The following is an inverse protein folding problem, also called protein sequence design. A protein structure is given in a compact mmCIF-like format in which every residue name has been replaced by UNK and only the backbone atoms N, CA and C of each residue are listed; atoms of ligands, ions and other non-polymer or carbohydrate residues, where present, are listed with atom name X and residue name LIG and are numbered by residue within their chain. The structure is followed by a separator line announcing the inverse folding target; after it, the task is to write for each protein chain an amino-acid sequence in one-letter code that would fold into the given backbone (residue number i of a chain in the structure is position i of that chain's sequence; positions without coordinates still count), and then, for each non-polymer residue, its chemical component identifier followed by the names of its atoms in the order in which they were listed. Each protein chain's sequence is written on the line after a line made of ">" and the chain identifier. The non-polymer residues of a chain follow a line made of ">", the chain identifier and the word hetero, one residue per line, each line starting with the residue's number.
data_IF_117230653315
#
_entry.id   IF_117230653315
#
_cell.length_a   1.000
_cell.length_b   1.000
_cell.length_c   1.000
_cell.angle_alpha   90.00
_cell.angle_beta   90.00
_cell.angle_gamma   90.00
#
_symmetry.space_group_name_H-M   'P 1'
#
loop_
_entity.id
_entity.type
_entity.pdbx_description
1 polymer ?
#
# COMPACT_ATOMS: atom_id res chain seq x y z
N UNK A 1 -27.56 -10.72 -13.14
CA UNK A 1 -27.44 -9.19 -12.94
C UNK A 1 -25.95 -8.96 -13.48
N UNK A 2 -25.88 -8.05 -14.68
CA UNK A 2 -24.77 -7.91 -14.66
C UNK A 2 -23.91 -6.48 -13.66
N UNK A 3 -22.92 -6.87 -13.16
CA UNK A 3 -22.43 -5.37 -12.25
C UNK A 3 -21.98 -4.87 -13.18
N UNK A 4 -21.55 -3.58 -13.20
CA UNK A 4 -20.80 -2.74 -14.17
C UNK A 4 -19.76 -2.69 -13.28
N UNK A 5 -18.17 -2.95 -13.84
CA UNK A 5 -17.07 -2.44 -14.17
C UNK A 5 -17.06 -1.14 -14.02
N UNK A 6 -16.71 -0.36 -12.62
CA UNK A 6 -16.54 0.80 -12.60
C UNK A 6 -14.53 0.44 -12.09
N UNK A 7 -13.72 0.59 -13.11
CA UNK A 7 -12.23 0.87 -13.26
C UNK A 7 -12.37 2.18 -11.86
N UNK A 8 -11.55 2.09 -10.67
CA UNK A 8 -10.84 3.57 -10.23
C UNK A 8 -10.06 3.54 -11.24
N UNK A 9 -9.54 5.52 -11.51
CA UNK A 9 -8.89 6.10 -11.62
C UNK A 9 -7.50 6.02 -10.96
N UNK A 10 -6.84 5.21 -10.93
CA UNK A 10 -5.49 5.54 -9.96
C UNK A 10 -4.83 7.36 -10.47
N UNK A 11 -4.70 7.42 -9.12
CA UNK A 11 -4.18 9.01 -9.06
C UNK A 11 -2.52 8.90 -9.47
N UNK A 12 -1.76 9.30 -10.47
CA UNK A 12 -0.86 8.50 -9.88
C UNK A 12 0.24 9.79 -9.62
N UNK A 13 1.25 9.20 -9.47
CA UNK A 13 2.40 9.93 -8.29
C UNK A 13 2.74 10.78 -9.43
N UNK A 14 2.11 12.28 -8.81
CA UNK A 14 3.34 13.66 -8.49
C UNK A 14 3.74 13.68 -7.64
N UNK A 15 4.91 13.72 -7.76
CA UNK A 15 6.41 13.67 -7.10
C UNK A 15 6.38 14.89 -6.99
N UNK A 16 5.62 15.71 -5.99
CA UNK A 16 5.70 17.03 -5.58
C UNK A 16 7.25 17.56 -5.13
N UNK A 17 8.47 17.87 -6.40
CA UNK A 17 9.66 18.66 -6.06
C UNK A 17 9.25 19.92 -5.96
N UNK A 18 8.81 20.53 -4.64
CA UNK A 18 8.95 21.94 -4.12
C UNK A 18 9.94 22.06 -4.39
N UNK A 19 10.31 22.53 -5.71
CA UNK A 19 11.51 24.06 -5.79
C UNK A 19 10.84 25.17 -4.85
N UNK A 20 11.86 25.38 -3.71
CA UNK A 20 12.24 26.96 -3.40
C UNK A 20 12.43 28.01 -4.03
N UNK A 21 11.39 28.51 -4.87
CA UNK A 21 12.58 29.46 -5.34
C UNK A 21 11.58 31.01 -4.57
N UNK A 22 13.00 31.41 -4.35
CA UNK A 22 12.48 33.25 -3.59
C UNK A 22 11.87 34.05 -5.04
N UNK A 23 10.67 34.45 -4.68
CA UNK A 23 10.03 35.37 -5.40
C UNK A 23 10.44 36.87 -5.09
N UNK A 24 10.94 37.35 -6.28
CA UNK A 24 11.46 38.67 -5.62
C UNK A 24 10.65 39.31 -6.51
N UNK A 25 9.62 40.47 -6.22
CA UNK A 25 8.21 40.95 -6.91
C UNK A 25 9.00 41.88 -7.88
N UNK A 26 8.34 42.22 -9.51
CA UNK A 26 8.16 42.98 -10.60
C UNK A 26 8.36 44.39 -10.65
N UNK A 27 8.92 44.82 -12.01
CA UNK A 27 8.02 45.38 -12.71
C UNK A 27 8.54 45.80 -14.12
N UNK A 28 7.31 45.01 -14.87
CA UNK A 28 6.93 45.95 -16.31
C UNK A 28 8.19 45.62 -17.68
N UNK A 29 7.68 45.18 -18.76
CA UNK A 29 7.20 45.93 -20.15
C UNK A 29 7.20 45.02 -21.09
N UNK A 30 6.16 45.05 -21.81
CA UNK A 30 6.02 44.05 -23.28
C UNK A 30 6.67 44.48 -24.11
N UNK A 31 7.43 43.96 -25.28
CA UNK A 31 7.13 44.21 -26.46
C UNK A 31 7.67 43.21 -27.41
N UNK A 32 6.56 42.78 -28.51
CA UNK A 32 6.69 41.75 -29.58
C UNK A 32 8.34 42.52 -30.56
N UNK A 33 8.57 41.20 -31.58
CA UNK A 33 8.54 41.63 -33.07
C UNK A 33 9.19 40.36 -33.50
N UNK A 34 8.95 39.86 -34.55
CA UNK A 34 9.21 38.79 -35.42
C UNK A 34 10.65 39.36 -36.34
N UNK A 35 11.43 38.86 -36.95
CA UNK A 35 12.32 38.50 -38.22
C UNK A 35 13.23 37.77 -38.23
N UNK A 36 12.80 37.35 -39.16
CA UNK A 36 13.88 36.54 -40.40
C UNK A 36 14.89 37.28 -40.81
N UNK A 37 16.36 36.61 -41.09
CA UNK A 37 16.83 36.11 -42.06
C UNK A 37 18.38 36.41 -42.06
N UNK A 38 18.98 35.16 -42.91
CA UNK A 38 20.39 35.28 -43.45
C UNK A 38 21.56 35.44 -43.04
N UNK A 39 22.18 34.72 -43.07
CA UNK A 39 23.26 33.95 -43.63
C UNK A 39 24.30 34.37 -44.90
N UNK A 40 25.54 33.59 -44.54
CA UNK A 40 26.74 34.05 -45.35
C UNK A 40 28.12 33.93 -44.43
N UNK A 41 28.81 32.96 -44.48
CA UNK A 41 30.07 32.01 -45.68
C UNK A 41 31.35 33.11 -45.12
N UNK A 42 32.32 32.27 -45.10
CA UNK A 42 33.32 31.32 -45.44
C UNK A 42 34.93 31.49 -44.94
N UNK A 43 35.99 30.94 -45.17
CA UNK A 43 36.74 29.90 -45.29
C UNK A 43 37.53 29.22 -44.75
N UNK A 44 38.14 28.25 -44.67
CA UNK A 44 39.82 27.85 -44.46
C UNK A 44 40.62 27.89 -43.38
N UNK A 45 41.50 26.71 -43.04
CA UNK A 45 42.37 26.21 -44.32
C UNK A 45 42.73 24.70 -43.50
N UNK A 46 43.31 23.80 -44.51
CA UNK A 46 43.75 22.17 -43.84
C UNK A 46 44.95 22.27 -43.98
N UNK A 47 45.97 21.52 -43.05
CA UNK A 47 46.93 20.59 -43.39
C UNK A 47 46.77 19.32 -42.72
N UNK A 48 47.81 18.44 -43.50
CA UNK A 48 47.59 16.87 -43.58
C UNK A 48 48.90 16.14 -42.77
N UNK A 49 48.68 15.28 -41.88
CA UNK A 49 49.28 14.57 -41.98
C UNK A 49 50.29 14.07 -41.08
N UNK A 50 50.94 13.14 -40.39
CA UNK A 50 51.04 11.61 -40.83
C UNK A 50 50.32 10.71 -40.14
N UNK A 51 50.02 8.95 -40.82
CA UNK A 51 49.58 8.17 -40.59
C UNK A 51 50.71 7.07 -39.91
N UNK A 52 51.01 6.30 -38.83
CA UNK A 52 51.36 5.73 -38.32
C UNK A 52 50.45 3.88 -38.33
N UNK A 53 51.03 2.73 -38.55
CA UNK A 53 50.45 1.42 -38.72
C UNK A 53 50.57 0.35 -37.32
N UNK A 54 49.65 -0.37 -37.38
CA UNK A 54 50.09 -1.73 -37.20
C UNK A 54 49.67 -2.09 -35.45
N UNK A 55 49.10 -3.33 -35.00
CA UNK A 55 48.59 -4.29 -36.30
C UNK A 55 47.35 -5.12 -35.68
N UNK A 56 46.87 -6.30 -36.83
CA UNK A 56 46.21 -6.81 -36.34
C UNK A 56 45.63 -8.29 -35.57
N UNK A 57 44.98 -8.00 -34.38
CA UNK A 57 45.13 -9.29 -33.48
C UNK A 57 43.25 -10.12 -33.98
N UNK A 58 43.42 -11.28 -34.23
CA UNK A 58 42.49 -11.97 -34.46
C UNK A 58 41.70 -11.94 -33.22
N UNK A 59 40.01 -11.69 -33.37
CA UNK A 59 38.95 -11.73 -32.38
C UNK A 59 39.08 -13.76 -32.29
N UNK A 60 38.99 -14.11 -31.15
CA UNK A 60 38.42 -14.92 -30.64
C UNK A 60 36.07 -15.04 -30.56
N UNK A 61 36.07 -16.11 -31.03
CA UNK A 61 34.51 -16.50 -31.37
C UNK A 61 33.35 -15.84 -30.37
N UNK A 62 33.07 -14.68 -30.06
CA UNK A 62 31.76 -14.47 -29.45
C UNK A 62 31.21 -15.52 -29.28
N UNK A 63 31.38 -16.36 -28.25
CA UNK A 63 30.44 -17.03 -27.43
C UNK A 63 28.99 -16.52 -27.24
N UNK A 64 28.13 -15.84 -27.73
CA UNK A 64 26.93 -15.65 -27.60
C UNK A 64 26.44 -16.12 -26.45
N UNK A 65 26.11 -16.18 -25.21
CA UNK A 65 25.79 -16.69 -23.71
C UNK A 65 24.62 -15.13 -23.57
N UNK A 66 23.45 -15.66 -24.70
CA UNK A 66 22.07 -14.96 -24.30
C UNK A 66 22.20 -15.09 -22.94
N UNK A 67 22.44 -15.10 -22.33
CA UNK A 67 22.24 -15.18 -20.86
C UNK A 67 20.68 -14.00 -20.75
N UNK A 68 19.38 -14.49 -21.11
CA UNK A 68 18.64 -13.50 -20.64
C UNK A 68 18.69 -13.30 -18.72
N UNK A 69 19.49 -12.32 -18.42
CA UNK A 69 19.03 -11.95 -17.05
C UNK A 69 18.17 -12.60 -16.12
N UNK A 70 18.34 -13.65 -15.30
CA UNK A 70 17.19 -14.20 -14.67
C UNK A 70 16.41 -13.03 -13.54
N UNK A 71 15.15 -13.02 -13.74
CA UNK A 71 14.44 -11.72 -13.67
C UNK A 71 14.36 -12.40 -11.67
N UNK A 72 14.82 -11.73 -11.01
CA UNK A 72 14.84 -11.88 -9.12
C UNK A 72 13.48 -10.46 -8.71
N UNK A 73 13.26 -11.10 -7.34
CA UNK A 73 12.36 -10.44 -6.39
C UNK A 73 13.03 -10.18 -5.33
N UNK A 74 13.41 -8.98 -4.76
CA UNK A 74 13.96 -8.76 -3.30
C UNK A 74 12.82 -9.16 -2.75
N UNK A 75 12.95 -10.02 -1.87
CA UNK A 75 11.74 -10.33 -0.69
C UNK A 75 12.37 -10.19 0.65
N UNK A 76 11.23 -9.73 1.58
CA UNK A 76 11.68 -9.72 2.64
C UNK A 76 11.27 -10.86 3.53
N UNK A 77 11.65 -11.19 5.09
CA UNK A 77 11.12 -12.46 5.95
C UNK A 77 12.07 -12.44 7.09
N UNK A 78 10.94 -12.98 8.17
CA UNK A 78 11.16 -13.12 9.34
C UNK A 78 12.08 -14.01 10.25
N UNK A 79 12.79 -14.00 11.36
CA UNK A 79 13.32 -14.81 11.71
C UNK A 79 12.40 -15.87 12.39
N UNK A 80 11.62 -15.12 13.38
CA UNK A 80 10.77 -15.93 14.34
C UNK A 80 9.46 -14.62 15.15
N UNK A 81 8.82 -15.27 15.78
CA UNK A 81 7.87 -14.18 16.93
C UNK A 81 9.05 -13.14 17.34
N UNK A 82 9.24 -12.11 16.99
CA UNK A 82 10.44 -11.06 17.78
C UNK A 82 11.64 -11.14 17.10
N UNK A 83 11.56 -12.16 15.87
CA UNK A 83 13.20 -11.64 14.94
C UNK A 83 12.82 -10.10 14.23
N UNK A 84 14.36 -10.11 14.05
CA UNK A 84 14.97 -8.92 12.79
C UNK A 84 14.79 -9.75 11.54
N UNK A 85 13.67 -9.24 10.99
CA UNK A 85 13.66 -9.13 9.67
C UNK A 85 15.06 -9.19 8.52
N UNK A 86 14.67 -9.97 7.51
CA UNK A 86 16.16 -9.85 6.42
C UNK A 86 15.48 -10.08 5.28
N UNK A 87 16.52 -9.55 4.26
CA UNK A 87 16.15 -9.48 2.94
C UNK A 87 16.51 -10.28 2.62
N UNK A 88 16.33 -11.20 1.22
CA UNK A 88 17.42 -11.76 0.21
C UNK A 88 16.65 -11.63 -1.65
N UNK A 89 17.46 -11.85 -2.28
CA UNK A 89 17.09 -11.85 -3.83
C UNK A 89 16.63 -13.37 -4.08
N UNK A 90 15.37 -13.75 -4.40
CA UNK A 90 14.47 -14.58 -4.57
C UNK A 90 14.34 -14.98 -6.36
N UNK A 91 14.77 -16.12 -7.36
CA UNK A 91 14.28 -16.29 -8.78
C UNK A 91 12.54 -15.85 -8.80
N UNK A 92 12.32 -14.92 -9.27
CA UNK A 92 11.05 -14.70 -9.97
C UNK A 92 9.73 -16.07 -10.91
N UNK A 93 11.10 -16.37 -10.99
CA UNK A 93 10.11 -17.85 -11.91
C UNK A 93 10.27 -18.91 -10.47
N UNK A 94 8.83 -19.95 -10.51
CA UNK A 94 8.93 -21.25 -9.45
C UNK A 94 9.94 -21.88 -9.78
N UNK A 95 10.44 -22.05 -8.96
CA UNK A 95 11.88 -23.55 -9.06
C UNK A 95 10.98 -24.53 -10.02
N UNK A 96 11.46 -25.18 -10.98
CA UNK A 96 11.61 -26.44 -11.53
C UNK A 96 11.03 -27.70 -11.04
N UNK A 97 11.52 -27.70 -9.76
CA UNK A 97 11.52 -28.88 -8.40
C UNK A 97 9.62 -28.76 -8.22
N UNK A 98 8.90 -27.47 -7.92
CA UNK A 98 7.72 -27.24 -7.59
C UNK A 98 6.86 -27.49 -8.74
N UNK A 99 7.10 -27.22 -10.15
CA UNK A 99 6.18 -27.34 -10.98
C UNK A 99 6.01 -28.42 -11.39
N UNK A 100 6.61 -29.84 -10.88
CA UNK A 100 6.12 -31.06 -11.66
C UNK A 100 5.29 -31.17 -11.25
N UNK A 101 4.04 -31.53 -12.16
CA UNK A 101 3.00 -33.11 -12.19
C UNK A 101 1.85 -31.68 -12.33
N UNK A 102 1.35 -30.87 -11.94
CA UNK A 102 0.32 -30.10 -12.49
C UNK A 102 -0.62 -30.78 -12.82
N UNK A 103 -1.65 -31.01 -12.22
CA UNK A 103 -3.06 -31.48 -12.64
C UNK A 103 -4.07 -30.53 -13.28
N UNK A 104 -4.85 -30.25 -14.17
CA UNK A 104 -5.77 -29.74 -14.28
C UNK A 104 -6.97 -29.98 -13.78
N UNK A 105 -6.94 -28.53 -13.17
CA UNK A 105 -8.85 -28.68 -12.27
C UNK A 105 -9.66 -29.57 -13.33
N UNK A 106 -10.68 -30.10 -12.46
CA UNK A 106 -11.94 -30.95 -12.46
C UNK A 106 -12.64 -29.81 -13.39
N UNK A 107 -13.97 -30.06 -13.75
CA UNK A 107 -15.22 -28.93 -14.12
C UNK A 107 -15.28 -28.19 -13.42
N UNK A 108 -15.72 -28.73 -12.01
CA UNK A 108 -16.48 -28.67 -10.79
C UNK A 108 -15.28 -27.70 -9.77
N UNK A 109 -13.89 -28.11 -9.96
CA UNK A 109 -13.08 -27.26 -9.10
C UNK A 109 -12.75 -26.00 -10.23
N UNK A 110 -12.35 -26.16 -11.73
CA UNK A 110 -12.76 -24.50 -12.21
C UNK A 110 -14.01 -23.84 -12.21
N UNK A 111 -14.76 -24.41 -11.83
CA UNK A 111 -15.94 -23.34 -11.88
C UNK A 111 -15.97 -22.65 -9.98
N UNK A 112 -15.55 -23.37 -9.15
CA UNK A 112 -15.05 -22.96 -8.19
C UNK A 112 -14.11 -21.58 -8.00
N UNK A 113 -12.88 -21.92 -8.76
CA UNK A 113 -12.02 -21.08 -8.63
C UNK A 113 -12.07 -19.60 -9.48
N UNK A 114 -11.66 -18.99 -8.87
CA UNK A 114 -11.27 -17.38 -8.96
C UNK A 114 -12.49 -16.74 -8.39
N UNK A 115 -13.54 -17.44 -6.97
CA UNK A 115 -14.61 -16.79 -6.89
C UNK A 115 -14.01 -15.69 -5.94
N UNK A 116 -14.73 -14.80 -6.45
CA UNK A 116 -14.74 -13.56 -4.91
C UNK A 116 -16.04 -13.00 -3.98
N UNK A 117 -15.25 -13.25 -2.78
CA UNK A 117 -16.18 -12.99 -1.52
C UNK A 117 -15.76 -12.25 -0.83
N UNK A 118 -16.89 -11.34 -0.53
CA UNK A 118 -16.85 -10.38 0.79
C UNK A 118 -16.87 -11.02 1.84
N UNK A 119 -15.82 -10.70 2.56
CA UNK A 119 -15.56 -11.08 4.16
C UNK A 119 -16.01 -9.80 4.87
N UNK A 120 -15.90 -8.90 4.82
CA UNK A 120 -16.39 -7.49 5.20
C UNK A 120 -16.62 -6.71 4.62
N UNK A 121 -17.41 -5.84 4.62
CA UNK A 121 -18.25 -4.74 3.62
C UNK A 121 -18.57 -3.35 4.50
N UNK A 122 -17.84 -2.45 4.78
CA UNK A 122 -18.14 -1.56 5.87
C UNK A 122 -18.52 -0.43 4.92
N UNK A 123 -18.36 -0.22 3.31
CA UNK A 123 -18.99 0.24 2.23
C UNK A 123 -18.16 0.48 0.97
N UNK A 124 -18.54 1.28 -0.04
CA UNK A 124 -18.64 1.50 -1.51
C UNK A 124 -16.62 1.57 -1.11
N UNK A 125 -16.19 0.45 -2.60
CA UNK A 125 -14.83 0.19 -2.66
C UNK A 125 -13.90 1.72 -2.71
N UNK A 126 -15.24 2.45 -3.30
CA UNK A 126 -14.56 4.17 -3.56
C UNK A 126 -14.24 4.95 -2.37
N UNK A 127 -14.69 4.01 -1.33
CA UNK A 127 -14.93 5.09 0.03
C UNK A 127 -13.87 4.17 1.06
N UNK A 128 -13.15 3.14 0.76
CA UNK A 128 -12.76 2.60 1.74
C UNK A 128 -11.49 2.06 1.27
N UNK A 129 -10.56 1.06 1.68
CA UNK A 129 -9.39 0.14 1.47
C UNK A 129 -9.46 -0.79 1.37
N UNK A 130 -9.73 -1.71 -0.02
CA UNK A 130 -9.88 -2.89 0.21
C UNK A 130 -8.75 -3.81 -0.04
N UNK A 131 -8.78 -4.70 0.81
CA UNK A 131 -7.87 -5.87 1.24
C UNK A 131 -8.49 -6.89 0.83
N UNK A 132 -7.49 -7.45 -0.42
CA UNK A 132 -8.20 -8.91 -0.73
C UNK A 132 -6.98 -9.52 -0.20
N UNK A 133 -7.21 -11.38 0.05
CA UNK A 133 -6.71 -12.20 0.63
C UNK A 133 -6.86 -13.47 -0.43
N UNK A 134 -5.91 -14.15 -1.26
CA UNK A 134 -5.92 -14.74 -2.00
C UNK A 134 -5.52 -15.97 -1.11
N UNK A 135 -6.38 -16.99 -1.24
CA UNK A 135 -5.29 -18.51 -0.65
C UNK A 135 -4.72 -19.68 -1.12
N UNK A 136 -4.03 -19.98 -0.76
CA UNK A 136 -3.17 -21.52 -1.15
C UNK A 136 -2.95 -22.30 -0.83
N UNK A 137 -3.21 -23.59 -1.40
CA UNK A 137 -3.03 -24.44 -0.89
C UNK A 137 -4.43 -25.19 -0.04
N UNK A 138 -5.59 -24.55 -0.16
CA UNK A 138 -7.08 -24.91 -0.14
C UNK A 138 -7.32 -25.49 -1.45
N UNK A 139 -7.97 -26.92 -1.70
CA UNK A 139 -9.01 -27.58 -2.38
C UNK A 139 -10.12 -27.19 -2.44
N UNK A 140 -10.98 -27.46 -3.09
CA UNK A 140 -12.42 -27.00 -3.71
C UNK A 140 -13.19 -27.20 -2.58
N UNK A 141 -12.99 -28.44 -1.93
CA UNK A 141 -13.82 -28.75 -0.79
C UNK A 141 -13.37 -27.72 0.74
N UNK A 142 -12.04 -27.27 0.64
CA UNK A 142 -11.59 -26.36 2.12
C UNK A 142 -12.07 -24.41 1.50
N UNK A 143 -12.54 -24.03 1.14
CA UNK A 143 -12.84 -22.99 0.35
C UNK A 143 -13.80 -22.41 1.76
N UNK A 144 -14.23 -23.36 2.37
CA UNK A 144 -15.27 -22.58 3.55
C UNK A 144 -14.34 -22.34 4.85
N UNK A 145 -13.04 -23.23 4.79
CA UNK A 145 -11.92 -23.23 5.29
C UNK A 145 -11.40 -21.81 5.03
N UNK A 146 -10.53 -21.50 4.29
CA UNK A 146 -9.85 -20.51 3.85
C UNK A 146 -10.71 -19.12 4.41
N UNK A 147 -11.87 -19.04 3.92
CA UNK A 147 -12.67 -18.03 4.52
C UNK A 147 -12.32 -17.68 5.99
N UNK A 148 -12.87 -18.91 6.35
CA UNK A 148 -12.75 -18.93 8.10
C UNK A 148 -11.46 -18.30 8.50
N UNK A 149 -10.01 -18.73 7.79
CA UNK A 149 -9.03 -18.33 8.02
C UNK A 149 -8.93 -16.78 7.73
N UNK A 150 -9.40 -15.70 6.60
CA UNK A 150 -9.40 -14.90 6.02
C UNK A 150 -9.83 -14.06 7.27
N UNK A 151 -11.08 -14.22 7.79
CA UNK A 151 -11.37 -13.43 8.89
C UNK A 151 -10.83 -13.73 9.92
N UNK A 152 -10.43 -15.30 10.68
CA UNK A 152 -9.32 -15.00 11.70
C UNK A 152 -8.30 -13.98 11.67
N UNK A 153 -7.61 -14.44 10.81
CA UNK A 153 -6.43 -13.41 10.09
C UNK A 153 -6.80 -12.12 10.37
N UNK A 154 -7.46 -11.71 9.67
CA UNK A 154 -8.08 -10.35 9.44
C UNK A 154 -8.43 -9.71 10.97
N UNK A 155 -8.96 -10.54 11.58
CA UNK A 155 -9.43 -10.38 13.14
C UNK A 155 -7.74 -9.93 13.95
N UNK A 156 -6.90 -10.70 13.80
CA UNK A 156 -5.62 -10.67 14.60
C UNK A 156 -4.55 -8.79 13.67
N UNK A 157 -4.76 -8.71 12.31
CA UNK A 157 -4.06 -7.85 11.76
C UNK A 157 -4.97 -6.43 12.08
N UNK A 158 -6.27 -6.66 12.21
CA UNK A 158 -7.10 -5.45 12.94
C UNK A 158 -7.43 -5.13 14.29
N UNK A 159 -6.63 -5.92 14.85
CA UNK A 159 -6.15 -5.70 16.84
C UNK A 159 -5.03 -4.56 16.43
N UNK A 160 -4.08 -4.50 15.69
CA UNK A 160 -2.76 -4.03 16.36
C UNK A 160 -3.28 -2.42 15.75
N UNK A 161 -2.78 -2.01 16.27
CA UNK A 161 -2.82 0.32 15.95
C UNK A 161 -2.31 0.21 15.16
N UNK A 162 -2.25 1.32 13.60
CA UNK A 162 -3.40 2.30 14.12
C UNK A 162 -4.84 1.08 13.21
N UNK A 163 -4.85 -0.16 12.36
CA UNK A 163 -6.14 -0.96 12.20
C UNK A 163 -6.84 -0.76 13.21
N UNK A 164 -6.79 -1.09 14.44
CA UNK A 164 -7.83 -1.13 15.26
C UNK A 164 -8.53 0.10 15.42
N UNK A 165 -8.60 1.33 15.59
CA UNK A 165 -8.69 2.36 15.53
C UNK A 165 -9.64 2.67 14.38
N UNK A 166 -9.23 2.23 13.21
CA UNK A 166 -9.70 2.62 11.71
C UNK A 166 -10.30 1.24 11.15
N UNK A 167 -10.27 -0.06 11.66
CA UNK A 167 -11.06 -0.46 10.86
C UNK A 167 -12.16 -0.70 10.04
N UNK A 168 -13.31 0.43 10.55
CA UNK A 168 -14.07 1.05 9.78
C UNK A 168 -14.02 1.64 8.11
N UNK A 169 -12.36 1.37 7.95
CA UNK A 169 -12.27 2.44 6.70
C UNK A 169 -11.60 1.29 6.00
N UNK A 170 -11.46 -0.14 6.13
CA UNK A 170 -11.34 -1.21 4.85
C UNK A 170 -12.74 -2.28 5.34
N UNK A 171 -12.24 -2.75 3.56
CA UNK A 171 -13.16 -3.38 3.20
C UNK A 171 -12.16 -5.18 3.27
N UNK A 172 -12.66 -6.38 3.46
CA UNK A 172 -11.80 -7.17 3.02
C UNK A 172 -12.86 -8.29 2.31
N UNK A 173 -11.50 -8.65 1.42
CA UNK A 173 -12.20 -10.06 -0.01
C UNK A 173 -11.71 -10.69 0.38
N UNK A 174 -12.00 -12.19 -0.09
CA UNK A 174 -11.28 -13.17 -0.14
C UNK A 174 -11.36 -13.62 -2.12
N UNK A 175 -10.84 -13.85 -2.59
CA UNK A 175 -10.39 -14.53 -3.95
C UNK A 175 -9.85 -16.10 -3.97
N UNK A 176 -10.86 -17.29 -3.94
CA UNK A 176 -10.99 -18.68 -3.87
C UNK A 176 -9.28 -18.93 -5.10
N UNK A 177 -8.36 -19.26 -5.00
CA UNK A 177 -7.46 -20.11 -5.90
C UNK A 177 -7.64 -21.62 -5.58
N UNK A 178 -7.96 -22.06 -6.54
CA UNK A 178 -8.49 -23.74 -6.02
C UNK A 178 -7.14 -24.51 -6.11
N UNK A 179 -6.56 -24.83 -5.37
CA UNK A 179 -4.91 -26.35 -5.61
C UNK A 179 -6.06 -27.35 -5.63
N UNK A 180 -4.92 -28.39 -6.61
CA UNK A 180 -4.95 -29.18 -6.63
C UNK A 180 -4.70 -30.41 -5.26
N UNK A 181 -4.05 -29.86 -4.28
CA UNK A 181 -3.96 -30.32 -3.00
C UNK A 181 -3.33 -29.71 -1.85
N UNK A 182 -4.27 -30.16 -1.08
CA UNK A 182 -3.91 -29.64 0.87
C UNK A 182 -2.87 -29.40 1.27
N UNK A 183 -2.28 -28.01 2.01
CA UNK A 183 -1.22 -27.66 2.26
C UNK A 183 -0.14 -27.31 1.14
N UNK A 184 1.40 -26.75 1.31
CA UNK A 184 1.85 -26.26 0.61
C UNK A 184 3.22 -26.65 0.72
N UNK A 185 3.99 -26.01 -0.14
CA UNK A 185 5.28 -26.94 -0.57
C UNK A 185 6.11 -26.64 0.34
N UNK A 186 6.78 -27.32 0.91
CA UNK A 186 8.65 -27.30 2.40
C UNK A 186 7.54 -28.18 3.42
N UNK A 187 6.70 -28.06 3.45
CA UNK A 187 5.45 -28.75 4.91
C UNK A 187 5.07 -30.11 4.81
N UNK A 188 5.35 -30.37 5.86
CA UNK A 188 6.51 -30.94 6.93
C UNK A 188 7.67 -30.88 6.48
N UNK A 189 8.57 -30.91 5.80
CA UNK A 189 9.68 -30.96 5.47
C UNK A 189 9.94 -30.71 3.92
N UNK A 190 10.52 -30.34 3.95
CA UNK A 190 11.99 -29.46 3.15
C UNK A 190 11.50 -30.42 1.10
N UNK A 191 11.65 -31.36 1.49
CA UNK A 191 11.21 -32.16 0.52
C UNK A 191 10.14 -32.41 -0.34
N UNK A 192 9.05 -32.07 0.89
CA UNK A 192 7.33 -32.23 0.27
C UNK A 192 7.38 -31.05 -0.77
N UNK A 193 6.43 -31.10 -2.50
CA UNK A 193 6.15 -30.80 -2.95
C UNK A 193 4.64 -30.90 -3.31
N UNK A 194 3.60 -30.16 -3.62
CA UNK A 194 2.35 -29.64 -3.47
C UNK A 194 1.98 -29.08 -5.02
N UNK A 195 1.03 -29.76 -5.23
CA UNK A 195 0.61 -29.23 -6.59
C UNK A 195 -0.82 -27.98 -6.08
N UNK A 196 -0.33 -26.49 -5.90
CA UNK A 196 -1.12 -25.23 -5.40
C UNK A 196 -1.12 -24.36 -6.77
N UNK A 197 -2.58 -23.83 -6.35
CA UNK A 197 -2.86 -23.00 -7.36
C UNK A 197 -2.29 -21.45 -7.27
N UNK A 198 -0.56 -20.45 -6.06
CA UNK A 198 -0.24 -20.18 -6.13
C UNK A 198 1.31 -20.48 -6.53
N UNK A 199 1.92 -21.99 -6.26
CA UNK A 199 3.29 -22.47 -5.99
C UNK A 199 3.03 -21.91 -4.65
N UNK A 200 2.90 -21.60 -3.67
CA UNK A 200 3.19 -21.49 -2.28
C UNK A 200 4.46 -22.32 -1.77
N UNK A 201 5.95 -22.03 -1.36
CA UNK A 201 6.75 -22.88 -0.75
C UNK A 201 7.51 -21.79 0.07
N UNK A 202 7.64 -22.90 1.16
CA UNK A 202 8.95 -22.87 2.14
C UNK A 202 10.32 -23.11 1.83
N UNK A 203 11.26 -22.66 2.82
CA UNK A 203 12.71 -23.37 2.15
C UNK A 203 12.98 -22.37 1.11
N UNK A 204 12.59 -21.42 0.33
CA UNK A 204 12.46 -20.69 -0.47
C UNK A 204 14.51 -19.56 -0.20
N UNK A 205 15.30 -19.79 -0.98
CA UNK A 205 16.41 -19.65 -0.70
C UNK A 205 17.30 -20.16 0.63
N UNK A 206 17.21 -21.51 0.60
CA UNK A 206 17.31 -22.47 1.59
C UNK A 206 17.02 -21.79 3.24
N UNK A 207 16.03 -20.62 3.46
CA UNK A 207 15.41 -20.47 4.47
C UNK A 207 14.01 -20.91 4.47
N UNK A 208 13.92 -21.83 6.12
CA UNK A 208 12.89 -22.19 6.23
C UNK A 208 11.60 -21.99 6.26
N UNK A 209 11.55 -20.34 6.96
CA UNK A 209 10.44 -19.76 6.91
C UNK A 209 10.05 -18.62 6.04
N UNK A 210 11.15 -18.58 5.53
CA UNK A 210 10.97 -17.78 3.68
C UNK A 210 9.73 -17.91 2.72
N UNK A 211 8.30 -18.39 3.05
CA UNK A 211 7.44 -18.46 2.41
C UNK A 211 7.22 -17.73 1.08
N UNK A 212 7.36 -18.06 -0.09
CA UNK A 212 7.25 -17.57 -1.43
C UNK A 212 6.64 -18.16 -2.22
N UNK A 213 5.76 -17.37 -3.05
CA UNK A 213 4.57 -17.73 -3.98
C UNK A 213 5.21 -16.69 -5.63
N UNK A 214 4.72 -17.41 -6.22
CA UNK A 214 4.50 -16.96 -7.69
C UNK A 214 3.46 -15.96 -7.37
N UNK A 215 4.64 -14.48 -7.81
CA UNK A 215 3.81 -13.52 -8.00
C UNK A 215 3.09 -12.92 -9.39
N UNK A 216 3.32 -13.92 -10.34
CA UNK A 216 2.79 -13.60 -11.88
C UNK A 216 0.84 -14.43 -11.69
N UNK A 217 1.04 -15.91 -10.91
CA UNK A 217 -0.37 -16.43 -10.49
C UNK A 217 -1.07 -15.70 -9.66
N UNK A 218 -0.39 -14.98 -8.40
CA UNK A 218 -0.91 -14.25 -7.55
C UNK A 218 -1.65 -13.17 -8.41
N UNK A 219 -0.54 -12.32 -9.27
CA UNK A 219 -1.71 -10.94 -9.78
C UNK A 219 -2.35 -11.81 -11.33
N UNK A 220 -2.30 -12.52 -11.40
CA UNK A 220 -3.80 -13.10 -12.22
C UNK A 220 -5.42 -13.34 -11.15
N UNK A 221 -5.09 -13.84 -10.05
CA UNK A 221 -6.05 -13.86 -8.89
C UNK A 221 -6.32 -12.26 -8.82
N UNK A 222 -5.53 -11.72 -8.20
CA UNK A 222 -5.65 -10.46 -7.61
C UNK A 222 -6.31 -9.69 -8.63
N UNK A 223 -6.35 -9.48 -9.93
CA UNK A 223 -7.32 -9.46 -10.92
C UNK A 223 -8.57 -9.52 -11.30
N UNK A 224 -8.74 -10.58 -10.60
CA UNK A 224 -10.31 -10.50 -10.22
C UNK A 224 -11.15 -10.27 -9.31
N UNK A 225 -10.22 -9.45 -8.19
CA UNK A 225 -10.84 -8.16 -7.89
C UNK A 225 -9.85 -6.53 -7.99
N UNK A 226 -10.62 -5.90 -8.96
CA UNK A 226 -9.92 -4.86 -9.81
C UNK A 226 -9.68 -3.75 -8.82
N UNK A 227 -10.13 -3.76 -7.37
CA UNK A 227 -10.64 -2.44 -6.42
C UNK A 227 -9.26 -2.87 -5.54
N UNK A 228 -8.74 -4.10 -5.35
CA UNK A 228 -7.51 -4.25 -4.71
C UNK A 228 -6.48 -2.86 -4.31
N UNK A 229 -6.51 -2.72 -3.08
CA UNK A 229 -5.44 -1.77 -2.67
C UNK A 229 -4.49 -2.16 -1.94
N UNK A 230 -4.68 -3.78 -1.69
CA UNK A 230 -3.65 -4.32 -0.87
C UNK A 230 -3.88 -6.25 -1.12
N UNK A 231 -2.73 -6.85 -1.38
CA UNK A 231 -2.54 -8.19 -1.60
C UNK A 231 -1.80 -8.84 -0.64
N UNK A 232 -2.36 -10.01 -0.11
CA UNK A 232 -1.77 -10.69 1.44
C UNK A 232 -2.10 -12.16 1.00
N UNK A 233 -1.13 -13.24 -0.07
CA UNK A 233 -1.51 -14.68 0.34
C UNK A 233 -1.48 -15.29 1.48
N UNK A 234 -2.65 -16.01 1.44
CA UNK A 234 -2.84 -16.94 2.99
C UNK A 234 -2.29 -18.39 2.84
N UNK A 235 -1.68 -18.64 2.88
CA UNK A 235 -1.24 -20.51 2.27
C UNK A 235 -1.53 -21.31 3.53
N UNK A 236 -2.25 -22.22 3.04
CA UNK A 236 -3.31 -23.30 3.82
C UNK A 236 -1.73 -24.06 4.77
N UNK A 237 -1.28 -23.55 5.95
CA UNK A 237 -0.44 -24.06 6.79
C UNK A 237 -0.39 -23.66 8.10
N UNK A 238 0.14 -24.60 9.02
CA UNK A 238 0.10 -24.15 10.82
C UNK A 238 2.11 -24.07 10.85
N UNK A 239 2.87 -24.00 9.93
CA UNK A 239 4.22 -23.93 10.12
C UNK A 239 4.64 -22.13 10.21
N UNK A 240 5.31 -21.91 10.70
CA UNK A 240 5.29 -20.22 10.96
C UNK A 240 6.43 -19.82 9.43
N UNK A 241 5.46 -18.49 8.93
CA UNK A 241 6.36 -18.40 7.21
C UNK A 241 5.51 -17.30 6.65
N UNK A 242 6.23 -16.19 6.32
CA UNK A 242 5.99 -15.11 5.88
C UNK A 242 6.82 -14.61 5.09
N UNK A 243 6.53 -13.61 3.86
CA UNK A 243 7.55 -13.12 2.98
C UNK A 243 6.51 -11.18 2.33
N UNK A 244 7.82 -10.43 2.64
CA UNK A 244 7.42 -9.03 1.95
C UNK A 244 7.38 -9.09 0.49
N UNK A 245 7.07 -9.01 -0.37
CA UNK A 245 7.41 -8.29 -1.77
C UNK A 245 7.08 -7.32 -2.19
N UNK A 246 8.27 -6.25 -2.60
CA UNK A 246 8.50 -5.23 -2.98
C UNK A 246 8.25 -5.58 -4.89
N UNK A 247 7.08 -5.54 -5.24
CA UNK A 247 5.94 -5.62 -6.74
C UNK A 247 5.64 -4.32 -6.90
N UNK A 248 6.11 -3.87 -8.29
CA UNK A 248 4.99 -3.01 -8.74
C UNK A 248 3.88 -3.49 -9.57
N UNK A 249 2.57 -3.65 -9.03
CA UNK A 249 1.37 -4.45 -10.35
C UNK A 249 1.08 -3.80 -11.10
N UNK A 250 0.56 -3.96 -12.18
CA UNK A 250 -0.12 -3.19 -13.44
C UNK A 250 -1.71 -3.68 -12.87
N UNK A 251 -2.24 -3.75 -11.82
CA UNK A 251 -2.79 -3.92 -11.16
C UNK A 251 -3.78 -3.40 -10.04
N UNK A 252 -2.93 -2.26 -9.58
CA UNK A 252 -2.84 -1.01 -8.97
C UNK A 252 -2.86 -1.14 -7.43
N UNK A 253 -2.50 -2.42 -6.99
CA UNK A 253 -1.66 -2.58 -5.45
C UNK A 253 -0.49 -2.22 -5.52
N UNK A 254 0.26 -1.86 -3.94
CA UNK A 254 1.85 -1.79 -4.66
C UNK A 254 2.37 -3.24 -3.39
N UNK A 255 2.96 -4.41 -3.82
CA UNK A 255 3.75 -5.06 -3.01
C UNK A 255 2.69 -6.47 -2.86
N UNK A 256 3.22 -8.06 -2.48
CA UNK A 256 2.51 -8.74 -1.87
C UNK A 256 3.02 -9.20 -0.25
N UNK A 257 1.79 -9.55 0.56
CA UNK A 257 2.50 -9.87 1.53
C UNK A 257 1.76 -11.29 1.63
N UNK A 258 3.16 -12.78 2.29
CA UNK A 258 2.96 -13.98 2.21
C UNK A 258 2.38 -14.31 4.07
N UNK A 259 1.74 -15.02 4.13
CA UNK A 259 1.35 -15.23 5.51
C UNK A 259 0.43 -16.93 5.45
N UNK A 260 1.27 -17.51 6.71
CA UNK A 260 0.94 -18.78 6.98
C UNK A 260 -0.92 -18.77 7.63
N UNK A 261 -2.17 -19.43 7.43
CA UNK A 261 -3.31 -19.14 7.76
C UNK A 261 -3.19 -19.69 9.63
N UNK A 262 -2.51 -20.59 9.92
CA UNK A 262 -2.70 -21.31 10.84
C UNK A 262 -1.78 -21.07 12.07
N UNK A 263 -0.78 -20.29 11.44
CA UNK A 263 0.24 -19.58 12.77
C UNK A 263 0.03 -18.50 13.46
N UNK A 264 0.11 -18.47 14.73
CA UNK A 264 -0.49 -17.40 15.15
C UNK A 264 0.29 -15.95 15.22
N UNK A 265 1.20 -16.04 14.96
CA UNK A 265 2.66 -14.84 14.84
C UNK A 265 2.76 -14.67 12.86
N UNK A 266 2.20 -15.93 12.30
CA UNK A 266 2.29 -15.19 10.68
C UNK A 266 1.07 -13.96 10.33
N UNK A 267 0.40 -12.98 11.28
CA UNK A 267 -0.09 -11.89 11.15
C UNK A 267 0.35 -10.49 11.15
N UNK A 268 1.98 -11.29 12.13
CA UNK A 268 2.95 -9.43 12.21
C UNK A 268 3.28 -9.08 11.49
N UNK A 269 3.86 -10.43 10.30
CA UNK A 269 4.65 -10.07 9.06
C UNK A 269 3.56 -9.62 8.03
N UNK A 270 2.16 -9.77 8.02
CA UNK A 270 1.25 -9.06 7.34
C UNK A 270 1.10 -7.81 7.76
N UNK A 271 1.43 -7.15 8.98
CA UNK A 271 1.56 -6.09 9.40
C UNK A 271 3.03 -5.18 9.56
N UNK A 272 3.67 -5.92 9.63
CA UNK A 272 4.95 -5.39 8.79
C UNK A 272 4.84 -4.90 7.48
N UNK A 273 4.28 -5.92 6.15
CA UNK A 273 4.64 -5.92 4.84
C UNK A 273 3.77 -4.12 4.27
N UNK A 274 2.28 -4.23 5.46
CA UNK A 274 1.44 -3.05 4.96
C UNK A 274 1.93 -1.78 5.56
N UNK A 275 3.05 -2.11 6.33
CA UNK A 275 3.91 -0.74 6.79
C UNK A 275 4.85 -0.29 5.64
N UNK A 276 4.89 -0.77 4.72
CA UNK A 276 5.36 -0.61 3.23
C UNK A 276 4.99 0.06 2.38
N UNK A 277 3.99 -0.94 1.83
CA UNK A 277 2.14 -0.59 0.61
C UNK A 277 1.79 0.20 1.54
N UNK A 278 0.98 0.79 2.77
CA UNK A 278 0.04 1.53 3.19
C UNK A 278 0.96 3.04 3.58
N UNK A 279 1.88 2.28 4.27
CA UNK A 279 2.51 3.55 5.18
C UNK A 279 3.60 4.01 4.47
N UNK A 280 3.92 3.58 3.03
CA UNK A 280 5.57 4.13 2.36
C UNK A 280 6.76 4.10 3.51
N UNK A 281 6.38 3.48 4.74
CA UNK A 281 7.42 3.23 5.68
C UNK A 281 8.84 2.47 5.21
N UNK A 282 9.89 2.60 5.23
CA UNK A 282 10.98 2.06 5.06
C UNK A 282 11.34 0.70 6.51
N UNK A 283 12.18 0.03 5.82
CA UNK A 283 12.94 -1.31 7.25
C UNK A 283 13.58 0.28 8.52
N UNK A 284 13.32 -0.51 9.22
CA UNK A 284 14.61 0.09 10.66
C UNK A 284 15.53 -0.63 10.89
N UNK A 285 15.72 -1.62 10.47
CA UNK A 285 16.70 -2.81 10.92
C UNK A 285 18.12 -2.26 9.95
N UNK A 286 19.20 -3.16 10.30
CA UNK A 286 20.16 -2.47 9.85
C UNK A 286 21.05 -4.37 8.97
N UNK A 287 22.06 -4.42 8.30
CA UNK A 287 23.34 -5.36 8.41
C UNK A 287 24.68 -4.53 8.36
N UNK A 288 25.03 -5.41 9.38
CA UNK A 288 26.79 -4.67 9.61
C UNK A 288 27.36 -4.43 8.26
N UNK A 289 27.68 -5.28 7.46
CA UNK A 289 27.75 -5.62 6.17
C UNK A 289 27.71 -4.59 5.11
N UNK A 290 26.72 -3.67 5.22
CA UNK A 290 26.11 -2.52 4.40
C UNK A 290 27.28 -0.97 4.66
N UNK A 291 28.03 -0.72 5.76
CA UNK A 291 28.49 -0.16 6.09
C UNK A 291 27.85 1.50 6.43
N UNK A 292 28.42 2.27 5.99
CA UNK A 292 27.79 3.83 6.05
C UNK A 292 26.70 4.00 4.68
N UNK A 293 25.72 4.80 4.65
CA UNK A 293 24.47 5.37 3.85
C UNK A 293 25.39 6.71 3.06
N UNK A 294 25.93 6.59 2.01
CA UNK A 294 26.29 7.54 1.22
C UNK A 294 25.19 8.56 0.09
N UNK A 295 24.34 7.66 0.11
CA UNK A 295 23.32 8.35 -0.84
C UNK A 295 22.51 9.71 -0.14
N UNK A 296 20.84 10.02 -1.03
CA UNK A 296 20.61 11.09 -0.73
C UNK A 296 19.47 11.26 0.09
N UNK A 297 19.38 11.63 0.75
CA UNK A 297 17.83 11.94 1.63
C UNK A 297 16.61 10.98 1.06
N UNK A 298 16.80 10.06 1.73
CA UNK A 298 15.42 9.11 1.90
C UNK A 298 13.79 9.68 1.84
N UNK A 299 13.05 9.03 0.52
CA UNK A 299 12.01 9.67 0.77
C UNK A 299 10.72 9.08 1.95
N UNK A 300 10.90 8.04 2.26
CA UNK A 300 10.45 7.43 3.82
C UNK A 300 10.16 8.20 4.56
N UNK A 301 9.24 7.95 5.25
CA UNK A 301 9.03 9.05 6.32
C UNK A 301 9.64 8.73 7.76
N UNK A 302 9.85 7.25 7.96
CA UNK A 302 10.55 6.69 8.98
C UNK A 302 12.42 6.78 8.67
N UNK A 303 12.56 7.63 7.37
CA UNK A 303 14.48 7.41 7.53
C UNK A 303 14.35 8.49 7.24
N UNK A 304 15.88 9.24 8.14
CA UNK A 304 16.53 10.12 7.53
C UNK A 304 18.15 10.18 7.92
N UNK A 305 18.96 11.02 7.12
CA UNK A 305 20.23 11.58 7.60
C UNK A 305 20.37 12.47 8.51
N UNK A 306 19.29 13.24 8.84
CA UNK A 306 19.52 13.92 9.93
C UNK A 306 19.57 13.78 11.26
N UNK A 307 20.16 14.52 11.81
CA UNK A 307 20.07 14.36 13.59
C UNK A 307 18.67 14.85 14.48
N UNK A 308 18.17 14.84 15.53
CA UNK A 308 17.23 15.38 15.96
C UNK A 308 17.09 16.44 15.97
N UNK A 309 17.99 17.00 15.98
CA UNK A 309 18.60 18.72 16.15
C UNK A 309 18.13 19.42 14.69
N UNK A 310 18.33 18.81 13.86
CA UNK A 310 18.10 19.11 12.63
C UNK A 310 16.91 19.05 12.01
N UNK A 311 16.41 17.65 12.47
CA UNK A 311 14.75 17.56 12.08
C UNK A 311 13.84 18.66 12.80
N UNK A 312 14.16 18.84 14.31
CA UNK A 312 13.85 20.25 14.86
C UNK A 312 13.55 21.60 14.38
N UNK A 313 14.90 21.84 14.14
CA UNK A 313 15.53 23.09 13.11
C UNK A 313 14.92 23.70 11.88
N UNK A 314 14.96 22.50 10.88
CA UNK A 314 14.79 22.36 9.80
C UNK A 314 13.03 22.16 9.61
N UNK A 315 12.41 21.96 10.54
CA UNK A 315 11.00 21.31 10.55
C UNK A 315 10.54 20.18 9.51
N UNK A 316 11.48 19.33 9.50
CA UNK A 316 11.87 18.03 8.65
C UNK A 316 10.86 16.80 9.51
N UNK A 317 10.59 15.51 8.48
CA UNK A 317 9.96 14.83 8.76
C UNK A 317 8.83 14.66 10.04
N UNK A 318 9.73 13.74 10.92
CA UNK A 318 8.87 13.38 12.08
C UNK A 318 9.31 14.37 13.55
N UNK A 319 9.61 15.88 13.09
CA UNK A 319 10.08 16.73 14.17
C UNK A 319 8.97 17.16 14.88
N UNK A 320 7.70 17.21 14.74
CA UNK A 320 6.89 17.52 15.74
C UNK A 320 6.74 16.07 16.98
N UNK A 321 7.62 14.90 16.28
CA UNK A 321 7.14 13.97 17.24
C UNK A 321 8.25 13.59 18.11
N UNK A 322 9.42 14.68 17.96
CA UNK A 322 10.70 14.52 18.94
C UNK A 322 10.36 14.66 20.06
N UNK A 323 10.84 13.85 21.47
CA UNK A 323 10.71 14.51 22.60
C UNK A 323 9.83 13.42 23.34
N UNK A 324 8.20 13.05 22.06
CA UNK A 324 7.53 12.05 22.69
C UNK A 324 7.66 10.73 23.07
N UNK A 325 7.28 10.04 24.41
CA UNK A 325 6.65 8.62 24.18
C UNK A 325 6.10 8.29 23.04
N UNK A 326 6.60 7.16 22.81
CA UNK A 326 5.96 5.92 21.59
C UNK A 326 5.14 5.08 21.83
N UNK A 327 4.21 4.56 21.59
CA UNK A 327 3.81 3.39 21.63
C UNK A 327 4.57 2.21 21.77
N UNK A 328 5.53 2.01 20.92
CA UNK A 328 6.57 1.04 20.50
C UNK A 328 7.24 0.74 22.08
N UNK A 329 7.44 1.93 23.16
CA UNK A 329 8.10 1.79 24.03
C UNK A 329 9.32 2.95 24.12
N UNK A 330 9.78 3.19 23.28
CA UNK A 330 10.67 3.86 22.84
C UNK A 330 10.50 5.48 22.87
N UNK A 331 11.71 6.53 23.12
CA UNK A 331 10.87 7.65 22.81
C UNK A 331 11.74 8.54 21.36
N UNK A 332 10.65 9.19 21.07
CA UNK A 332 10.90 9.32 19.94
C UNK A 332 12.03 10.62 19.49
N UNK A 333 12.98 10.26 18.57
CA UNK A 333 14.21 10.62 18.34
C UNK A 333 14.68 10.83 16.84
N UNK A 334 16.67 10.28 17.30
CA UNK A 334 17.11 9.76 15.61
C UNK A 334 17.90 8.97 15.89
N UNK A 335 17.64 7.72 15.68
CA UNK A 335 18.33 7.07 16.35
C UNK A 335 19.23 6.19 14.94
N UNK A 336 20.88 6.22 15.36
CA UNK A 336 22.11 6.31 13.86
C UNK A 336 21.42 4.38 13.47
N UNK A 337 21.37 3.84 12.24
CA UNK A 337 20.92 2.89 11.76
C UNK A 337 19.49 2.47 11.30
N UNK A 338 18.90 2.59 9.89
CA UNK A 338 17.86 1.88 9.07
C UNK A 338 18.34 1.72 7.60
N UNK A 339 17.33 1.63 6.94
CA UNK A 339 17.08 1.55 5.34
C UNK A 339 18.61 0.24 5.60
N UNK A 340 18.88 -0.70 6.03
CA UNK A 340 20.01 -1.68 6.07
C UNK A 340 21.07 -1.41 6.18
N UNK A 341 21.30 0.28 6.65
CA UNK A 341 22.55 0.59 6.64
C UNK A 341 22.84 0.79 8.49
N UNK A 342 23.52 0.23 8.63
CA UNK A 342 24.09 0.85 10.37
C UNK A 342 24.37 2.08 10.52
N UNK A 343 25.12 2.97 10.19
CA UNK A 343 25.70 4.35 9.86
C UNK A 343 24.77 5.47 8.44
N UNK A 344 24.91 6.55 9.15
CA UNK A 344 24.40 7.79 7.93
C UNK A 344 22.94 7.99 7.87
N UNK A 345 22.28 6.89 8.44
CA UNK A 345 20.77 7.26 8.70
C UNK A 345 20.20 7.06 9.88
N UNK A 346 18.94 7.94 9.96
CA UNK A 346 18.26 7.04 11.09
C UNK A 346 17.31 6.77 11.18
N UNK A 347 16.74 6.24 12.16
CA UNK A 347 15.13 5.85 12.43
C UNK A 347 14.78 6.89 13.86
N UNK A 348 13.20 6.75 13.94
CA UNK A 348 12.13 7.56 14.69
C UNK A 348 12.60 7.17 16.01
N UNK A 349 12.63 5.80 16.50
CA UNK A 349 12.47 4.89 17.72
C UNK A 349 13.87 4.21 18.26
N UNK A 350 13.69 3.60 18.83
CA UNK A 350 14.80 2.56 19.52
C UNK A 350 14.48 1.42 18.40
N UNK A 351 13.22 0.93 18.39
CA UNK A 351 12.73 0.00 17.77
C UNK A 351 10.92 0.14 17.69
N UNK A 352 10.90 -0.60 16.51
CA UNK A 352 9.16 -0.72 15.76
C UNK A 352 9.15 -1.69 15.35
N UNK A 353 7.82 -1.92 14.92
CA UNK A 353 7.12 -3.56 14.62
C UNK A 353 8.44 -3.10 12.64
N UNK A 354 8.97 -2.14 12.17
CA UNK A 354 9.16 -1.84 10.65
C UNK A 354 10.76 -2.67 11.36
N UNK A 355 11.24 -2.35 12.41
CA UNK A 355 12.61 -3.41 12.90
C UNK A 355 12.15 -4.36 13.08
N UNK A 356 11.38 -4.58 14.57
CA UNK A 356 11.35 -6.46 15.13
C UNK A 356 9.68 -6.82 15.05
N UNK A 357 9.22 -8.13 14.96
CA UNK A 357 8.09 -7.90 14.63
C UNK A 357 7.32 -8.06 16.17
N UNK A 358 5.89 -8.22 16.30
CA UNK A 358 4.96 -8.49 17.63
C UNK A 358 5.83 -6.76 18.35
N UNK A 359 5.91 -5.72 18.03
CA UNK A 359 5.87 -4.49 18.49
C UNK A 359 5.00 -3.70 17.79
N UNK A 360 4.66 -2.15 18.35
CA UNK A 360 3.83 -1.57 17.69
C UNK A 360 4.46 -0.69 16.73
N UNK A 361 4.03 -0.13 15.90
CA UNK A 361 4.71 1.20 15.14
C UNK A 361 4.71 2.05 15.66
N UNK A 362 5.73 3.15 15.63
CA UNK A 362 6.00 4.45 16.24
C UNK A 362 5.41 5.50 15.90
N UNK A 363 5.23 6.56 16.70
CA UNK A 363 4.37 7.43 16.33
C UNK A 363 4.46 8.18 14.65
N UNK A 364 5.40 8.22 14.43
CA UNK A 364 5.63 8.79 12.50
C UNK A 364 5.29 7.37 12.16
N UNK A 365 5.27 6.32 12.40
CA UNK A 365 5.09 5.21 11.41
C UNK A 365 3.65 5.14 11.60
N UNK A 366 2.93 5.30 12.67
CA UNK A 366 1.38 5.39 13.01
C UNK A 366 0.64 6.50 11.79
N UNK A 367 1.46 7.96 12.10
CA UNK A 367 0.84 8.91 11.27
C UNK A 367 0.84 8.67 9.86
N UNK A 368 2.22 7.65 9.39
CA UNK A 368 2.23 7.68 7.76
C UNK A 368 1.39 6.30 7.37
N UNK A 369 1.17 5.85 8.92
CA UNK A 369 -0.26 4.22 8.20
C UNK A 369 -1.64 5.24 8.22
N UNK A 370 -1.55 5.89 8.80
CA UNK A 370 -3.12 6.47 8.93
C UNK A 370 -3.47 7.59 7.58
N UNK A 371 -2.05 8.36 7.47
CA UNK A 371 -2.22 9.16 6.05
C UNK A 371 -2.45 7.87 4.90
N UNK A 372 -1.65 6.88 5.08
CA UNK A 372 -2.39 5.61 4.16
C UNK A 372 -3.44 5.56 3.43
N UNK A 373 -3.92 4.92 5.06
CA UNK A 373 -5.62 4.32 5.20
C UNK A 373 -6.64 5.58 4.17
N UNK A 374 -5.91 6.87 4.87
CA UNK A 374 -6.63 7.88 4.04
C UNK A 374 -6.60 8.48 2.53
N UNK A 375 -5.47 7.69 2.01
CA UNK A 375 -5.02 7.94 0.71
C UNK A 375 -6.15 6.81 -0.22
N UNK A 376 -6.47 5.98 0.00
CA UNK A 376 -7.39 4.90 -0.41
C UNK A 376 -9.01 5.03 0.18
N UNK A 377 -9.20 5.73 1.31
CA UNK A 377 -10.34 5.86 2.29
C UNK A 377 -10.63 6.69 2.00
N UNK A 378 -12.09 6.71 2.69
CA UNK A 378 -12.98 8.46 3.07
C UNK A 378 -12.93 8.11 4.25
N UNK A 379 -13.15 9.70 5.30
CA UNK A 379 -13.51 9.35 6.17
C UNK A 379 -15.01 9.62 6.63
N UNK A 380 -15.22 10.11 5.41
CA UNK A 380 -17.22 9.85 5.25
C UNK A 380 -17.70 9.08 4.42
N UNK A 381 -18.24 8.40 4.19
CA UNK A 381 -19.16 7.64 3.19
C UNK A 381 -20.78 7.60 2.91
N UNK A 382 -21.03 6.94 1.92
CA UNK A 382 -22.16 6.99 1.58
C UNK A 382 -22.55 6.06 0.49
N UNK A 383 -23.81 5.04 0.70
CA UNK A 383 -23.84 4.52 -0.84
C UNK A 383 -24.93 5.56 -1.48
N UNK A 384 -25.01 6.49 -0.85
CA UNK A 384 -26.06 7.85 -1.70
C UNK A 384 -25.16 8.48 -2.62
N UNK A 385 -24.79 8.35 -3.75
CA UNK A 385 -23.81 9.50 -4.28
C UNK A 385 -23.77 10.63 -4.29
N UNK A 386 -22.92 11.39 -3.73
CA UNK A 386 -22.66 12.88 -3.60
C UNK A 386 -23.20 13.55 -5.06
N UNK A 387 -23.99 14.36 -5.13
CA UNK A 387 -24.65 15.22 -6.34
C UNK A 387 -25.84 14.41 -6.63
N UNK A 388 -26.48 13.21 -5.98
CA UNK A 388 -27.20 12.90 -6.43
C UNK A 388 -28.53 14.09 -5.88
N UNK A 389 -30.02 13.57 -6.53
CA UNK A 389 -31.16 14.56 -5.93
C UNK A 389 -31.97 13.22 -5.25
N UNK A 390 -32.53 13.61 -4.18
CA UNK A 390 -33.03 12.75 -2.87
C UNK A 390 -34.23 13.61 -2.60
N UNK A 391 -35.20 12.77 -2.36
CA UNK A 391 -36.54 13.17 -1.42
C UNK A 391 -36.29 14.00 -0.53
N UNK A 392 -37.17 14.77 -0.19
CA UNK A 392 -37.30 15.42 1.46
C UNK A 392 -37.88 14.68 2.69
N UNK A 393 -38.05 13.18 2.56
CA UNK A 393 -37.93 12.16 3.03
C UNK A 393 -37.38 10.63 3.05
N UNK A 394 -36.58 11.21 2.04
CA UNK A 394 -35.13 9.98 2.11
C UNK A 394 -34.17 10.06 2.95
N UNK A 395 -34.04 8.96 3.52
CA UNK A 395 -33.09 9.00 4.38
C UNK A 395 -31.42 9.16 3.69
N UNK A 396 -30.71 10.00 4.45
CA UNK A 396 -29.28 10.31 3.97
C UNK A 396 -28.57 9.17 5.16
N UNK A 397 -28.10 8.19 4.90
CA UNK A 397 -27.54 7.53 5.90
C UNK A 397 -25.80 7.70 5.19
N UNK A 398 -24.62 7.68 6.07
CA UNK A 398 -23.75 8.11 6.20
C UNK A 398 -22.90 7.01 7.33
N UNK A 399 -21.45 6.76 6.57
CA UNK A 399 -20.73 6.53 7.88
C UNK A 399 -19.00 6.97 8.19
N UNK A 400 -18.31 6.86 9.38
CA UNK A 400 -18.07 7.65 9.59
C UNK A 400 -16.55 7.00 9.98
N UNK A 401 -15.26 6.84 10.10
CA UNK A 401 -14.45 7.00 11.12
C UNK A 401 -14.65 6.69 12.94
N UNK A 402 -14.47 6.47 13.92
CA UNK A 402 -14.81 5.93 15.33
C UNK A 402 -13.62 7.50 16.10
N UNK A 403 -12.90 8.00 15.40
CA UNK A 403 -12.58 9.22 15.71
C UNK A 403 -12.94 10.21 15.24
N UNK A 404 -13.81 10.50 14.01
CA UNK A 404 -14.40 11.51 13.71
C UNK A 404 -15.68 12.31 13.38
N UNK A 405 -15.19 13.74 14.18
CA UNK A 405 -16.91 14.61 13.64
C UNK A 405 -17.45 14.59 12.78
N UNK A 406 -18.66 14.72 12.94
CA UNK A 406 -19.66 14.59 11.49
C UNK A 406 -20.38 15.70 11.67
N UNK A 407 -20.64 16.60 11.14
CA UNK A 407 -21.69 18.22 11.11
C UNK A 407 -22.49 17.84 10.08
N UNK A 408 -23.96 18.45 9.83
CA UNK A 408 -25.02 18.08 8.72
C UNK A 408 -25.09 20.11 8.42
N UNK A 409 -25.21 20.15 7.40
CA UNK A 409 -25.65 21.49 6.45
C UNK A 409 -26.80 21.89 5.97
N UNK A 410 -27.68 22.70 5.91
CA UNK A 410 -28.71 23.04 4.42
C UNK A 410 -28.42 24.49 4.18
N UNK A 411 -27.88 24.34 2.47
CA UNK A 411 -27.65 25.72 2.08
C UNK A 411 -26.33 26.28 2.45
N UNK A 412 -25.60 25.30 2.98
CA UNK A 412 -24.31 25.95 4.06
C UNK A 412 -24.83 26.70 4.89
N UNK A 413 -25.65 26.83 5.96
CA UNK A 413 -25.87 26.61 7.40
C UNK A 413 -25.58 25.46 8.07
N UNK A 414 -25.11 25.46 9.12
CA UNK A 414 -25.23 24.25 10.03
C UNK A 414 -25.86 23.62 11.19
N UNK A 415 -26.45 22.77 10.40
CA UNK A 415 -28.30 22.26 11.67
C UNK A 415 -27.07 21.58 12.65
N UNK A 416 -26.86 22.76 13.75
CA UNK A 416 -26.18 22.42 14.92
C UNK A 416 -26.60 21.31 15.90
N UNK A 417 -28.50 21.02 15.61
CA UNK A 417 -29.42 19.75 16.32
C UNK A 417 -29.10 18.51 15.69
N UNK A 418 -28.16 18.14 14.62
CA UNK A 418 -27.77 17.26 13.70
C UNK A 418 -26.41 16.98 13.71
N UNK A 419 -25.34 17.11 14.53
CA UNK A 419 -24.35 16.97 14.74
C UNK A 419 -24.05 15.26 15.19
N UNK A 420 -23.00 14.42 14.78
CA UNK A 420 -22.92 13.10 14.99
C UNK A 420 -24.07 12.44 14.47
N UNK A 421 -25.49 12.98 14.08
CA UNK A 421 -26.22 12.08 13.35
C UNK A 421 -26.08 10.90 12.39
N UNK A 422 -25.95 9.90 12.22
CA UNK A 422 -25.23 9.07 11.22
C UNK A 422 -26.49 8.28 9.90
N UNK A 423 -27.66 9.04 10.38
CA UNK A 423 -28.95 8.90 9.30
C UNK A 423 -30.01 10.16 10.01
N UNK A 424 -30.27 10.78 8.57
CA UNK A 424 -31.35 11.71 8.73
C UNK A 424 -32.06 11.85 7.36
N UNK A 425 -33.03 12.98 7.57
CA UNK A 425 -33.94 13.31 6.37
C UNK A 425 -33.44 14.79 6.19
N UNK A 426 -34.12 14.89 4.97
CA UNK A 426 -33.56 16.35 4.64
C UNK A 426 -34.94 17.37 5.03
N UNK A 427 -35.74 16.72 5.56
CA UNK A 427 -36.56 17.25 6.34
C UNK A 427 -36.43 17.36 7.63
N UNK A 428 -35.57 16.25 8.68
CA UNK A 428 -35.34 16.55 9.77
C UNK A 428 -34.41 17.38 9.60
N UNK A 429 -33.56 18.12 9.14
CA UNK A 429 -32.67 18.88 8.84
C UNK A 429 -33.14 20.41 8.89
N UNK A 430 -34.55 20.35 8.60
CA UNK A 430 -35.09 21.88 8.28
C UNK A 430 -35.45 21.83 6.68
N UNK A 431 -35.07 21.41 5.84
CA UNK A 431 -35.57 22.10 4.52
C UNK A 431 -36.92 22.01 4.52
N UNK A 432 -37.08 23.31 3.89
CA UNK A 432 -38.58 23.77 3.84
C UNK A 432 -39.26 22.80 2.42
N UNK A 433 -40.63 23.09 2.82
CA UNK A 433 -41.39 22.41 1.57
C UNK A 433 -41.79 23.49 0.55
N UNK A 434 -40.81 24.58 0.24
CA UNK A 434 -41.30 25.88 -0.40
C UNK A 434 -41.23 25.46 -1.90
N UNK A 435 -41.33 24.78 -2.95
CA UNK A 435 -41.03 24.52 -4.05
C UNK A 435 -39.19 24.88 -4.22
N UNK A 436 -38.42 25.54 -3.76
CA UNK A 436 -36.89 25.62 -4.30
C UNK A 436 -36.50 24.39 -3.56
N UNK A 437 -35.14 24.26 -4.85
CA UNK A 437 -34.09 23.47 -4.85
C UNK A 437 -33.45 23.95 -3.46
N UNK A 438 -33.06 22.68 -2.78
CA UNK A 438 -32.00 22.68 -1.58
C UNK A 438 -30.52 22.10 -1.97
N UNK A 439 -29.97 22.25 -1.02
CA UNK A 439 -28.77 21.29 -0.97
C UNK A 439 -29.00 21.10 0.72
N UNK A 440 -28.28 19.41 0.69
CA UNK A 440 -27.95 19.07 2.40
C UNK A 440 -26.07 18.15 2.15
N UNK A 441 -25.69 18.77 3.20
CA UNK A 441 -24.30 18.77 2.78
C UNK A 441 -23.98 18.10 4.49
N UNK A 442 -23.28 16.68 4.31
CA UNK A 442 -22.69 16.26 5.20
C UNK A 442 -21.10 16.38 5.33
N UNK A 443 -20.32 17.36 6.28
CA UNK A 443 -18.95 17.46 6.38
C UNK A 443 -18.65 16.06 7.47
N UNK A 444 -17.12 15.45 7.07
CA UNK A 444 -16.71 14.70 8.53
C UNK A 444 -15.32 15.48 8.58
N UNK A 445 -14.40 15.35 9.70
CA UNK A 445 -13.29 15.52 9.90
C UNK A 445 -12.39 14.96 10.86
N UNK A 446 -11.49 13.63 11.27
CA UNK A 446 -10.92 12.80 11.96
C UNK A 446 -9.81 13.89 12.71
N UNK A 447 -10.28 13.88 14.10
CA UNK A 447 -9.45 14.87 14.85
C UNK A 447 -8.54 13.96 15.73
N UNK A 448 -8.16 12.96 15.32
CA UNK A 448 -7.02 11.91 15.79
C UNK A 448 -6.54 12.28 16.37
N UNK A 449 -5.42 12.49 17.69
CA UNK A 449 -4.32 13.55 18.02
C UNK A 449 -3.15 12.59 16.96
N UNK A 450 -2.96 11.18 16.94
CA UNK A 450 -1.81 10.59 16.07
C UNK A 450 -1.52 11.03 14.54
N UNK A 451 -2.17 12.27 14.28
CA UNK A 451 -1.44 12.82 13.13
C UNK A 451 -1.26 14.46 13.75
N UNK A 452 -0.27 14.91 13.44
CA UNK A 452 0.17 16.27 13.89
C UNK A 452 1.06 17.04 12.39
N UNK A 453 0.83 16.26 11.22
CA UNK A 453 1.42 17.25 9.93
C UNK A 453 -0.35 17.82 9.79
N UNK A 454 -0.33 19.12 9.58
CA UNK A 454 -1.21 19.61 9.00
C UNK A 454 -1.53 20.04 7.52
N UNK A 455 -0.51 19.20 6.49
CA UNK A 455 -0.73 18.53 5.61
C UNK A 455 -2.07 17.42 5.27
N UNK A 456 -1.35 16.33 6.34
CA UNK A 456 -1.96 15.26 6.49
C UNK A 456 -3.35 15.31 6.64
N UNK A 457 -3.47 16.32 8.03
CA UNK A 457 -4.74 16.50 8.33
C UNK A 457 -5.75 17.61 7.27
N UNK A 458 -5.48 17.39 5.88
CA UNK A 458 -6.42 17.74 5.00
C UNK A 458 -6.99 16.39 4.65
N UNK A 459 -6.26 15.33 4.29
CA UNK A 459 -6.83 14.23 3.96
C UNK A 459 -7.63 13.68 4.58
N UNK A 460 -7.70 14.30 6.30
CA UNK A 460 -8.96 13.27 6.67
C UNK A 460 -10.17 14.25 7.15
N UNK A 461 -10.33 14.75 6.41
CA UNK A 461 -11.30 15.27 5.95
C UNK A 461 -12.32 15.44 4.79
N UNK A 462 -13.63 14.81 4.87
CA UNK A 462 -14.39 15.09 3.67
C UNK A 462 -16.24 15.31 3.80
N UNK A 463 -16.51 16.17 2.45
CA UNK A 463 -17.84 15.94 2.36
C UNK A 463 -18.71 15.17 1.43
N UNK A 464 -19.90 15.32 1.56
CA UNK A 464 -20.74 14.55 0.74
C UNK A 464 -22.00 15.31 0.50
N UNK A 465 -22.02 15.47 -0.74
CA UNK A 465 -23.53 16.80 -0.65
C UNK A 465 -24.74 15.95 -1.56
N UNK A 466 -25.70 16.52 -1.05
CA UNK A 466 -26.96 15.78 -2.04
C UNK A 466 -28.31 16.97 -2.49
N UNK A 467 -28.89 16.82 -3.60
CA UNK A 467 -29.59 18.14 -4.28
C UNK A 467 -31.54 17.62 -3.84
N UNK A 468 -31.38 18.19 -2.87
CA UNK A 468 -33.32 18.12 -2.59
C UNK A 468 -33.82 19.01 -3.79
N UNK A 469 -35.01 18.34 -4.62
CA UNK A 469 -35.47 19.04 -5.82
C UNK A 469 -36.62 19.81 -5.10
N UNK A 470 -36.92 21.12 -5.60
CA UNK A 470 -38.43 21.53 -5.09
C UNK A 470 -39.41 20.63 -6.19
N UNK A 471 -40.56 20.79 -5.36
CA UNK A 471 -41.85 19.95 -5.35
C UNK A 471 -42.76 20.77 -6.71
N UNK A 472 -42.49 19.91 -7.49
CA UNK A 472 -42.93 20.57 -9.36
C UNK A 472 -44.46 21.02 -8.94
#
# INVERSE_FOLDING_TARGET
>A
MRRGIWRRRHRPLRSAVVAGGVALTAVVAAAMSAAASAASATPSASAAAPSASAPSASAPPASAVSGRAERTHEVEYFTGPGGHPRHTEVPADTPARLTRGDRALSAAETAADGDVGSVIENGPTADKVDVVFVGDGYTAAQQDDFHADVRSKWAQISAVEPYAAYRNLFNVWSVDAVSNQAGVSGDPSKGVVKDTALDSYFWCDGTERLLCVDTGKVASYAAKAPEADLVVVLSNSAKYGGAGYTVSSGAGYDGIATASSDHPDSDQVAVHETGHSVGGLADEYVYAANGTYTGAEPGEPNATKLTAAQLTAEKRKWYRWIGQTSPDGGTVGAYEGSRYYPKGLNRPTENSIMRTLGREYSLPGREAMIAGFYRHASVLSSRTRTGASVARAANLKVSVSKAASLRWYVDGAEVTAARGKKTVTPASLGVPSDGRPHTVTAKAADTTRAVKDPALRKLLTASRTWKVPGAS
#
